data_IF_288160972530
#
_entry.id   IF_288160972530
#
_cell.length_a   1.000
_cell.length_b   1.000
_cell.length_c   1.000
_cell.angle_alpha   90.00
_cell.angle_beta   90.00
_cell.angle_gamma   90.00
#
_symmetry.space_group_name_H-M   'P 1'
#
loop_
_entity.id
_entity.type
_entity.pdbx_description
1 polymer ?
#
# COMPACT_ATOMS: atom_id res chain seq x y z
N UNK A 1 -17.53 8.54 -1.75
CA UNK A 1 -16.89 7.22 -1.87
C UNK A 1 -15.30 7.22 -2.31
N UNK A 2 -15.06 6.16 -1.88
CA UNK A 2 -13.23 6.27 -1.33
C UNK A 2 -12.75 5.63 -3.01
N UNK A 3 -11.21 6.68 -3.06
CA UNK A 3 -10.31 6.18 -4.41
C UNK A 3 -9.08 5.07 -3.75
N UNK A 4 -8.96 4.09 -4.21
CA UNK A 4 -8.34 3.12 -3.70
C UNK A 4 -7.01 2.27 -5.02
N UNK A 5 -6.01 3.80 -4.80
CA UNK A 5 -4.85 2.81 -5.75
C UNK A 5 -3.77 1.95 -5.11
N UNK A 6 -3.52 0.79 -5.64
CA UNK A 6 -2.12 0.45 -5.32
C UNK A 6 -0.92 0.59 -6.30
N UNK A 7 0.36 0.79 -5.40
CA UNK A 7 1.73 1.16 -5.68
C UNK A 7 2.62 0.45 -6.36
N UNK A 8 3.28 0.55 -7.60
CA UNK A 8 4.20 -0.57 -8.46
C UNK A 8 4.36 0.40 -9.38
N UNK A 9 5.77 -0.51 -10.18
CA UNK A 9 5.75 -0.40 -11.21
C UNK A 9 5.05 -1.20 -12.64
N UNK A 10 4.72 -0.92 -13.57
CA UNK A 10 4.14 -1.29 -14.93
C UNK A 10 5.37 -2.47 -15.86
N UNK A 11 4.86 -3.15 -16.49
CA UNK A 11 6.03 -4.62 -16.72
C UNK A 11 5.72 -5.67 -16.01
N UNK A 12 5.93 -6.79 -16.80
CA UNK A 12 6.01 -8.00 -16.21
C UNK A 12 7.03 -8.62 -15.05
N UNK A 13 8.20 -8.19 -15.38
CA UNK A 13 9.38 -8.21 -14.71
C UNK A 13 9.00 -7.75 -13.21
N UNK A 14 8.52 -6.80 -12.67
CA UNK A 14 8.03 -6.15 -11.56
C UNK A 14 6.80 -7.07 -10.66
N UNK A 15 5.69 -7.64 -11.51
CA UNK A 15 4.54 -8.48 -10.83
C UNK A 15 4.65 -9.19 -9.93
N UNK A 16 5.81 -10.00 -9.36
CA UNK A 16 5.93 -10.23 -8.04
C UNK A 16 6.82 -9.83 -7.22
N UNK A 17 7.25 -8.58 -7.15
CA UNK A 17 8.52 -7.84 -6.52
C UNK A 17 8.07 -7.39 -5.40
N UNK A 18 8.65 -7.15 -4.28
CA UNK A 18 8.54 -7.04 -2.99
C UNK A 18 7.82 -5.23 -3.20
N UNK A 19 8.04 -4.57 -4.18
CA UNK A 19 7.86 -2.80 -4.88
C UNK A 19 6.46 -3.01 -5.36
N UNK A 20 5.89 -4.05 -5.63
CA UNK A 20 4.28 -4.20 -6.70
C UNK A 20 3.61 -4.83 -5.81
N UNK A 21 3.36 -4.61 -4.19
CA UNK A 21 2.52 -4.82 -3.66
C UNK A 21 1.24 -4.59 -3.77
N UNK A 22 1.48 -3.33 -3.59
CA UNK A 22 0.26 -1.94 -3.71
C UNK A 22 -0.54 -3.10 -5.16
N UNK A 23 -0.25 -2.97 -6.08
CA UNK A 23 -0.09 -3.17 -7.24
C UNK A 23 -1.12 -5.25 -7.52
N UNK A 24 -0.26 -5.13 -6.52
CA UNK A 24 -0.70 -6.99 -6.10
C UNK A 24 -2.07 -7.31 -5.58
N UNK A 25 -1.90 -6.27 -4.50
CA UNK A 25 -3.54 -6.50 -3.97
C UNK A 25 -4.50 -5.59 -5.00
N UNK A 26 -4.29 -4.76 -5.79
CA UNK A 26 -5.36 -4.49 -6.84
C UNK A 26 -5.81 -5.36 -7.42
N UNK A 27 -4.82 -6.26 -8.23
CA UNK A 27 -5.07 -7.75 -8.71
C UNK A 27 -5.93 -8.43 -8.18
N UNK A 28 -5.83 -8.75 -7.03
CA UNK A 28 -6.50 -9.10 -5.86
C UNK A 28 -7.91 -9.03 -5.74
N UNK A 29 -8.28 -7.60 -5.37
CA UNK A 29 -9.51 -6.83 -5.40
C UNK A 29 -10.21 -6.38 -6.38
N UNK A 30 -9.67 -6.73 -7.70
CA UNK A 30 -10.59 -6.42 -8.69
C UNK A 30 -12.13 -7.37 -9.11
N UNK A 31 -11.90 -8.44 -8.26
CA UNK A 31 -13.33 -9.90 -8.55
C UNK A 31 -14.07 -9.34 -7.04
N UNK A 32 -14.11 -8.25 -6.60
CA UNK A 32 -14.60 -7.86 -5.20
C UNK A 32 -15.56 -6.75 -5.52
N UNK A 33 -16.64 -6.53 -4.90
CA UNK A 33 -17.60 -5.42 -4.71
C UNK A 33 -17.45 -4.81 -3.60
N UNK A 34 -16.80 -3.77 -3.28
CA UNK A 34 -16.43 -2.83 -2.21
C UNK A 34 -17.41 -1.90 -2.02
N UNK A 35 -18.04 -1.80 -1.23
CA UNK A 35 -19.43 -0.66 -0.77
C UNK A 35 -18.36 1.00 -0.92
N UNK A 36 -18.91 1.82 -1.92
CA UNK A 36 -18.20 3.11 -1.76
C UNK A 36 -17.02 3.24 -2.41
N UNK A 37 -16.45 2.30 -2.66
CA UNK A 37 -15.18 1.65 -3.54
C UNK A 37 -14.96 2.20 -4.71
N UNK A 38 -13.79 3.52 -5.42
CA UNK A 38 -14.00 2.99 -6.49
C UNK A 38 -11.86 2.48 -6.69
N UNK A 39 -11.82 1.42 -7.69
CA UNK A 39 -10.44 1.01 -7.55
C UNK A 39 -9.76 1.60 -8.74
N UNK A 40 -8.46 1.90 -8.83
CA UNK A 40 -7.73 3.08 -10.02
C UNK A 40 -6.41 2.46 -9.93
N UNK A 41 -6.32 1.58 -11.12
CA UNK A 41 -4.62 1.34 -11.60
C UNK A 41 -3.98 2.24 -12.36
N UNK A 42 -3.10 2.52 -11.65
CA UNK A 42 -1.67 3.06 -12.07
C UNK A 42 -0.80 2.84 -13.22
N UNK A 43 -1.03 3.54 -14.11
CA UNK A 43 -0.15 2.88 -15.63
C UNK A 43 0.97 4.20 -15.48
N UNK A 44 2.04 4.22 -14.49
CA UNK A 44 3.07 5.03 -14.17
C UNK A 44 4.47 4.27 -13.36
N UNK A 45 5.76 4.41 -13.63
CA UNK A 45 6.99 3.78 -12.52
C UNK A 45 6.27 4.65 -11.26
N UNK A 46 6.79 3.89 -10.20
CA UNK A 46 6.85 4.35 -8.62
C UNK A 46 6.97 5.78 -8.43
N UNK A 47 8.16 6.57 -9.05
CA UNK A 47 8.56 7.81 -8.68
C UNK A 47 7.74 8.71 -9.38
N UNK A 48 6.83 8.29 -10.06
CA UNK A 48 5.87 9.35 -11.49
C UNK A 48 4.51 8.84 -10.64
N UNK A 49 4.11 8.45 -9.80
CA UNK A 49 2.82 7.61 -9.29
C UNK A 49 2.00 8.86 -8.64
N UNK A 50 2.39 9.79 -8.47
CA UNK A 50 1.77 11.58 -7.87
C UNK A 50 0.94 11.69 -9.38
N UNK A 51 1.79 11.87 -10.25
CA UNK A 51 0.90 12.31 -11.62
C UNK A 51 -0.42 10.99 -12.23
N UNK A 52 -0.29 9.86 -11.69
CA UNK A 52 -1.14 9.11 -12.23
C UNK A 52 -2.49 9.46 -10.91
N UNK A 53 -2.04 9.60 -9.32
CA UNK A 53 -3.06 9.93 -8.91
C UNK A 53 -3.47 11.42 -8.97
N UNK A 54 -3.19 12.29 -9.30
CA UNK A 54 -3.19 13.88 -10.01
C UNK A 54 -4.29 14.14 -10.56
N UNK A 55 -4.50 12.80 -11.76
CA UNK A 55 -5.48 12.51 -12.61
C UNK A 55 -6.73 12.24 -12.08
N UNK A 56 -7.02 11.72 -11.04
CA UNK A 56 -8.56 11.44 -10.45
C UNK A 56 -8.48 12.02 -8.78
N UNK A 57 -7.88 12.83 -8.17
CA UNK A 57 -7.26 13.34 -7.02
C UNK A 57 -7.45 14.92 -7.40
N UNK A 58 -8.52 15.68 -7.25
CA UNK A 58 -8.59 17.22 -8.15
C UNK A 58 -8.56 18.06 -6.51
N UNK A 59 -8.74 17.99 -5.16
CA UNK A 59 -8.88 18.57 -4.26
C UNK A 59 -8.40 18.16 -2.87
N UNK A 60 -7.82 19.24 -2.26
CA UNK A 60 -7.97 18.71 -0.68
C UNK A 60 -8.78 17.47 -0.37
N UNK A 61 -9.96 17.74 -0.35
CA UNK A 61 -11.09 17.23 -0.02
C UNK A 61 -11.21 15.85 -0.33
N UNK A 62 -10.66 15.48 -1.54
CA UNK A 62 -10.82 14.24 -2.62
C UNK A 62 -9.97 13.38 -1.94
N UNK A 63 -8.34 13.97 -1.46
CA UNK A 63 -7.22 13.32 -0.80
C UNK A 63 -7.33 12.68 0.12
N UNK A 64 -8.48 13.63 0.76
CA UNK A 64 -8.91 12.52 2.38
C UNK A 64 -9.78 11.31 2.11
N UNK A 65 -10.14 11.64 0.83
CA UNK A 65 -11.07 10.02 0.57
C UNK A 65 -9.78 9.00 -0.06
N UNK A 66 -8.97 9.36 -0.23
CA UNK A 66 -7.38 8.98 -1.46
C UNK A 66 -7.33 7.49 -0.26
N UNK A 67 -7.37 6.62 -0.91
CA UNK A 67 -6.87 4.88 -0.18
C UNK A 67 -5.24 4.69 -0.42
N UNK A 68 -4.43 5.30 -0.04
CA UNK A 68 -2.65 4.27 -0.93
C UNK A 68 -2.59 3.08 -0.66
N UNK A 69 -2.47 1.78 -1.03
CA UNK A 69 -1.85 0.86 -1.01
C UNK A 69 -0.55 0.51 -0.96
N UNK A 70 0.74 0.26 -0.63
CA UNK A 70 2.21 -0.11 -1.04
C UNK A 70 2.50 -0.88 -0.06
N UNK A 71 3.83 -1.42 -0.53
CA UNK A 71 4.55 -1.73 0.36
C UNK A 71 5.70 -1.19 1.58
N UNK A 72 6.03 -2.00 3.15
CA UNK A 72 6.57 -0.71 3.37
C UNK A 72 7.39 -1.70 4.38
N UNK A 73 8.40 -1.32 4.30
CA UNK A 73 9.95 -1.91 5.32
C UNK A 73 9.80 -1.53 6.46
N UNK A 74 9.01 -0.61 7.16
CA UNK A 74 8.57 -0.23 8.41
C UNK A 74 8.18 -1.67 9.23
N UNK A 75 7.41 -2.35 8.62
CA UNK A 75 6.40 -3.84 9.18
C UNK A 75 7.09 -4.81 8.54
N UNK A 76 6.49 -6.19 9.55
CA UNK A 76 7.19 -7.58 9.35
C UNK A 76 6.27 -7.75 7.95
N UNK A 77 6.62 -8.70 7.33
CA UNK A 77 5.84 -9.45 6.42
C UNK A 77 4.77 -9.98 7.19
N UNK A 78 3.17 -10.56 6.64
CA UNK A 78 2.48 -10.65 7.27
C UNK A 78 1.46 -9.82 7.95
N UNK A 79 1.57 -8.62 8.07
CA UNK A 79 1.25 -7.59 8.85
C UNK A 79 1.04 -6.40 7.92
N UNK A 80 -0.43 -5.80 8.63
CA UNK A 80 -0.85 -4.29 7.46
C UNK A 80 -1.19 -3.29 8.73
N UNK A 81 -0.79 -2.40 8.49
CA UNK A 81 -1.35 -0.90 9.16
C UNK A 81 -2.20 0.16 8.42
N UNK A 82 -3.55 0.69 8.57
CA UNK A 82 -3.82 1.82 8.63
C UNK A 82 -3.60 3.09 8.77
N UNK A 83 -3.01 3.72 8.75
CA UNK A 83 -2.38 5.41 8.94
C UNK A 83 -3.03 6.45 8.09
N UNK A 84 -2.78 7.55 9.05
CA UNK A 84 -3.41 8.93 8.14
C UNK A 84 -2.36 10.00 8.11
N UNK A 85 -2.11 10.57 6.94
CA UNK A 85 -1.48 11.74 7.83
C UNK A 85 -0.07 11.69 7.86
N UNK A 86 0.86 10.49 7.58
CA UNK A 86 2.09 10.75 7.76
C UNK A 86 3.14 11.46 7.04
N UNK A 87 4.38 11.25 6.82
CA UNK A 87 5.55 11.05 6.08
C UNK A 87 5.00 10.00 4.90
N UNK A 88 6.47 9.78 4.14
CA UNK A 88 6.60 9.03 3.12
C UNK A 88 7.42 8.28 3.83
N UNK A 89 8.18 8.08 4.95
CA UNK A 89 8.86 7.29 4.99
C UNK A 89 9.88 6.94 4.22
N UNK A 90 10.30 7.76 3.27
CA UNK A 90 11.67 7.34 2.09
C UNK A 90 10.52 6.36 1.21
N UNK A 91 9.18 5.89 1.18
CA UNK A 91 9.12 5.20 -0.09
C UNK A 91 8.68 6.15 -1.53
N UNK A 92 8.89 6.09 -2.86
CA UNK A 92 9.30 7.39 -3.57
C UNK A 92 7.91 7.06 -4.14
N UNK A 93 6.89 6.58 -4.19
CA UNK A 93 5.76 6.29 -4.47
C UNK A 93 5.12 7.35 -3.68
N UNK A 94 5.19 7.42 -2.15
CA UNK A 94 4.10 8.30 -1.30
C UNK A 94 4.51 9.42 -1.34
N UNK A 95 5.71 9.49 -1.72
CA UNK A 95 6.66 11.02 -1.79
C UNK A 95 6.03 11.56 -3.18
N UNK A 96 5.86 11.29 -4.01
CA UNK A 96 5.34 11.69 -5.49
C UNK A 96 3.87 11.68 -5.42
N UNK A 97 3.12 10.96 -4.53
CA UNK A 97 2.14 11.44 -4.46
C UNK A 97 1.92 12.65 -3.47
N UNK A 98 2.50 12.74 -2.49
CA UNK A 98 2.44 14.23 -1.35
C UNK A 98 3.00 15.23 -2.18
N UNK A 99 4.01 15.10 -3.18
CA UNK A 99 4.28 16.29 -4.12
C UNK A 99 3.71 16.94 -5.32
N UNK A 100 2.86 15.69 -5.67
CA UNK A 100 1.98 15.59 -6.63
C UNK A 100 0.13 16.87 -6.04
N UNK A 101 -0.18 16.39 -5.00
CA UNK A 101 -0.96 16.67 -4.24
C UNK A 101 -0.95 17.90 -3.33
N UNK A 102 0.16 18.36 -3.33
CA UNK A 102 0.43 19.20 -2.30
C UNK A 102 0.20 19.22 -0.28
N UNK A 103 -0.47 17.71 -0.14
CA UNK A 103 -0.53 17.07 0.98
C UNK A 103 -0.31 15.54 1.11
N UNK A 104 -0.28 15.75 2.57
CA UNK A 104 0.25 14.06 3.20
C UNK A 104 -1.08 13.37 3.32
N UNK A 105 -2.24 14.61 4.04
CA UNK A 105 -3.81 13.96 4.16
C UNK A 105 -4.22 13.06 3.50
N UNK A 106 -4.37 11.63 3.06
CA UNK A 106 -4.74 10.53 2.61
C UNK A 106 -4.68 9.55 3.56
N UNK A 107 -5.29 8.40 3.43
CA UNK A 107 -4.98 7.25 4.13
C UNK A 107 -3.90 6.06 3.12
N UNK A 108 -3.75 5.39 4.10
CA UNK A 108 -2.92 4.40 3.82
C UNK A 108 -2.77 2.89 4.21
N UNK A 109 -2.91 2.05 3.49
CA UNK A 109 -2.89 1.17 4.13
C UNK A 109 -1.37 0.21 3.62
N UNK A 110 -0.36 0.18 4.61
CA UNK A 110 0.89 -0.18 4.42
C UNK A 110 1.11 -1.86 4.94
N UNK A 111 1.39 -2.57 3.90
CA UNK A 111 1.46 -4.04 3.42
C UNK A 111 3.22 -4.06 4.35
N UNK A 112 3.52 -5.28 5.50
CA UNK A 112 4.58 -5.34 5.96
C UNK A 112 5.13 -6.51 4.89
N UNK A 113 6.27 -5.87 4.46
CA UNK A 113 8.24 -6.87 3.50
C UNK A 113 8.57 -6.79 4.04
N UNK A 114 9.17 -6.43 5.34
CA UNK A 114 10.22 -7.05 6.12
C UNK A 114 10.72 -8.07 7.00
N UNK A 115 11.03 -9.14 6.67
CA UNK A 115 11.57 -9.94 7.48
C UNK A 115 11.63 -9.67 9.03
N UNK A 116 11.12 -10.52 9.95
CA UNK A 116 11.21 -10.45 11.17
C UNK A 116 11.89 -12.17 11.84
N UNK A 117 12.50 -11.44 13.05
CA UNK A 117 13.43 -12.52 13.81
C UNK A 117 11.73 -13.59 14.81
N UNK A 118 12.23 -14.41 14.93
CA UNK A 118 11.02 -14.84 16.30
C UNK A 118 10.66 -14.34 17.08
N UNK A 119 11.43 -13.36 17.63
CA UNK A 119 11.45 -12.47 18.70
C UNK A 119 10.84 -10.92 18.42
N UNK A 120 10.25 -11.32 17.26
CA UNK A 120 9.68 -9.41 16.50
C UNK A 120 10.98 -8.48 15.79
N UNK A 121 12.24 -8.63 15.89
CA UNK A 121 12.87 -7.68 15.64
C UNK A 121 12.79 -7.68 14.16
N UNK A 122 12.66 -6.54 13.57
CA UNK A 122 12.68 -6.46 11.85
C UNK A 122 14.26 -6.48 11.49
N UNK A 123 14.56 -7.46 10.15
CA UNK A 123 15.73 -7.60 9.85
C UNK A 123 15.19 -6.28 8.76
N UNK A 124 15.88 -5.12 8.44
CA UNK A 124 15.75 -4.50 7.51
C UNK A 124 17.10 -4.49 6.47
N UNK A 125 16.78 -4.41 5.39
CA UNK A 125 18.10 -4.06 4.15
C UNK A 125 18.75 -2.61 4.97
N UNK A 126 20.00 -2.20 5.12
CA UNK A 126 20.49 -1.20 5.32
C UNK A 126 21.40 -0.88 4.11
N UNK A 127 21.22 0.35 3.96
CA UNK A 127 21.81 1.37 2.58
C UNK A 127 20.97 1.33 1.57
N UNK A 128 21.34 2.08 0.82
CA UNK A 128 20.07 2.64 -0.08
C UNK A 128 20.31 1.39 -1.40
N UNK A 129 21.20 0.81 -1.62
CA UNK A 129 21.42 -0.19 -2.64
C UNK A 129 21.29 -1.35 -2.07
N UNK A 130 21.00 -2.17 -0.89
CA UNK A 130 20.40 -3.14 -0.30
C UNK A 130 18.91 -2.89 -0.17
N UNK A 131 18.47 -1.66 0.01
CA UNK A 131 16.86 -1.47 0.14
C UNK A 131 16.40 -1.69 -1.27
N UNK A 132 16.93 -0.93 -2.72
CA UNK A 132 16.82 -1.13 -3.51
C UNK A 132 16.63 -3.26 -4.42
N UNK A 133 17.20 -3.45 -3.81
CA UNK A 133 17.39 -4.71 -4.36
C UNK A 133 16.72 -5.56 -3.57
N UNK A 134 16.49 -5.50 -2.57
CA UNK A 134 15.57 -6.30 -1.54
C UNK A 134 14.28 -5.83 -2.46
N UNK A 135 13.63 -5.11 -2.32
CA UNK A 135 12.61 -4.24 -2.79
C UNK A 135 12.11 -4.78 -4.31
N UNK A 136 13.32 -4.43 -5.12
CA UNK A 136 13.01 -5.31 -6.80
C UNK A 136 13.00 -7.24 -6.55
N UNK A 137 13.37 -7.86 -5.16
CA UNK A 137 13.79 -9.11 -5.27
C UNK A 137 11.64 -9.63 -4.86
N UNK A 138 11.49 -11.28 -5.56
CA UNK A 138 10.67 -11.42 -5.24
C UNK A 138 10.15 -12.14 -4.08
N UNK A 139 9.00 -12.46 -3.74
CA UNK A 139 8.89 -13.06 -2.13
C UNK A 139 9.16 -14.58 -2.69
N UNK A 140 9.25 -15.02 -1.75
CA UNK A 140 9.03 -16.97 -1.40
C UNK A 140 7.77 -17.39 -1.03
N UNK A 141 7.46 -18.63 -1.22
CA UNK A 141 6.13 -19.45 -0.73
C UNK A 141 6.15 -18.80 0.19
N UNK A 142 6.36 -19.06 1.51
CA UNK A 142 5.91 -19.17 2.95
C UNK A 142 5.62 -17.60 3.06
N UNK A 143 6.38 -16.69 2.46
CA UNK A 143 6.03 -15.39 2.08
C UNK A 143 4.90 -14.94 1.36
N UNK A 144 4.39 -15.62 0.13
CA UNK A 144 3.47 -15.47 -0.74
C UNK A 144 2.44 -15.72 0.89
N UNK A 145 2.39 -16.94 1.45
CA UNK A 145 1.28 -17.76 2.07
C UNK A 145 0.80 -16.28 3.33
N UNK A 146 1.81 -16.13 4.08
CA UNK A 146 1.79 -14.95 4.74
C UNK A 146 0.65 -13.43 4.07
N UNK A 147 1.36 -13.15 2.73
CA UNK A 147 0.88 -12.01 1.96
C UNK A 147 -0.98 -12.29 1.68
N UNK A 148 -1.04 -13.36 1.52
CA UNK A 148 -2.42 -14.01 0.70
C UNK A 148 -3.15 -14.02 2.11
N UNK A 149 -2.72 -14.06 3.44
CA UNK A 149 -3.44 -14.07 4.54
C UNK A 149 -4.28 -12.30 5.18
N UNK A 150 -2.93 -11.20 4.68
CA UNK A 150 -2.88 -9.97 4.61
C UNK A 150 -4.20 -9.56 3.92
N UNK A 151 -4.30 -9.91 2.19
CA UNK A 151 -4.67 -9.71 1.52
C UNK A 151 -6.36 -9.83 1.74
N UNK A 152 -6.38 -11.02 2.70
CA UNK A 152 -7.76 -11.32 2.71
C UNK A 152 -8.55 -10.22 3.78
N UNK A 153 -7.63 -9.45 4.90
CA UNK A 153 -8.31 -8.68 5.51
C UNK A 153 -8.34 -7.05 5.30
N UNK A 154 -7.68 -7.27 3.73
CA UNK A 154 -7.92 -5.47 3.23
C UNK A 154 -9.29 -5.41 2.04
N UNK A 155 -10.00 -6.18 2.01
CA UNK A 155 -11.64 -6.25 2.22
C UNK A 155 -12.48 -5.59 2.98
N UNK A 156 -12.34 -6.44 4.29
CA UNK A 156 -12.91 -5.66 5.39
C UNK A 156 -12.56 -4.70 5.90
N UNK A 157 -11.49 -4.09 5.80
CA UNK A 157 -11.21 -2.54 6.05
C UNK A 157 -11.31 -2.06 5.27
N UNK A 158 -11.49 -1.92 3.75
CA UNK A 158 -12.00 -0.93 2.89
C UNK A 158 -13.48 -1.28 3.44
N UNK A 159 -14.64 -2.14 3.71
CA UNK A 159 -15.75 -2.56 4.00
C UNK A 159 -15.91 -1.09 5.32
N UNK A 160 -15.50 -1.84 6.42
CA UNK A 160 -15.30 -0.86 7.59
C UNK A 160 -14.97 1.05 7.54
N UNK A 161 -14.16 0.92 6.44
CA UNK A 161 -13.68 2.56 5.84
C UNK A 161 -14.94 3.22 5.36
N UNK A 162 -15.50 2.59 4.25
CA UNK A 162 -16.59 2.60 3.75
C UNK A 162 -17.87 3.12 4.44
N UNK A 163 -18.45 2.30 5.41
CA UNK A 163 -19.42 2.68 6.91
C UNK A 163 -19.11 2.96 7.81
N UNK A 164 -18.23 2.77 8.34
CA UNK A 164 -18.03 3.02 9.86
C UNK A 164 -16.86 4.10 9.59
N UNK A 165 -15.83 4.52 8.41
CA UNK A 165 -15.08 5.68 9.14
C UNK A 165 -13.25 5.03 9.31
N UNK A 166 -12.85 6.02 9.22
CA UNK A 166 -11.29 5.74 9.32
C UNK A 166 -11.02 5.02 10.74
N UNK A 167 -11.67 5.44 12.01
CA UNK A 167 -10.69 4.93 13.02
C UNK A 167 -11.52 3.42 13.24
N UNK A 168 -12.79 3.34 12.67
CA UNK A 168 -13.03 1.68 12.91
C UNK A 168 -12.09 0.72 11.70
N UNK A 169 -12.09 0.97 10.38
CA UNK A 169 -11.49 0.95 9.62
C UNK A 169 -9.70 0.15 10.48
N UNK A 170 -9.13 1.14 10.93
CA UNK A 170 -7.55 1.53 11.74
C UNK A 170 -7.75 0.55 12.91
N UNK A 171 -9.23 -0.08 13.58
CA UNK A 171 -9.36 -0.70 14.60
C UNK A 171 -9.42 -2.76 13.97
N UNK A 172 -9.84 -2.78 12.61
CA UNK A 172 -10.37 -3.67 11.81
C UNK A 172 -8.72 -3.87 11.50
N UNK A 173 -8.23 -2.88 10.44
CA UNK A 173 -7.33 -3.29 9.44
C UNK A 173 -5.63 -3.49 10.12
N UNK A 174 -5.60 -2.70 11.59
CA UNK A 174 -4.51 -2.77 12.09
C UNK A 174 -4.36 -4.48 12.60
N UNK A 175 -3.27 -5.45 12.09
CA UNK A 175 -2.93 -6.42 12.44
C UNK A 175 -1.86 -6.37 13.51
N UNK A 176 -1.75 -7.36 14.10
CA UNK A 176 -0.40 -7.56 15.37
C UNK A 176 0.47 -8.59 14.77
#
# INVERSE_FOLDING_TARGET
>A
MYIVVGLGNPGEEYKETRHNTGRMVMDFLTKKDILNTKFVHLDTFMNKSGAGVAKVVKSKKSAEKLVVVYDDLDLPIGTMKVSYDRSSGGHRGVESIIRALKTQAFIRIRVGISPSTPSGKLKKPQGEKDVEKFIMGKFGPKEKEMLKKVFKHIPETLEALATDGLQRAMTVGNTK
#
